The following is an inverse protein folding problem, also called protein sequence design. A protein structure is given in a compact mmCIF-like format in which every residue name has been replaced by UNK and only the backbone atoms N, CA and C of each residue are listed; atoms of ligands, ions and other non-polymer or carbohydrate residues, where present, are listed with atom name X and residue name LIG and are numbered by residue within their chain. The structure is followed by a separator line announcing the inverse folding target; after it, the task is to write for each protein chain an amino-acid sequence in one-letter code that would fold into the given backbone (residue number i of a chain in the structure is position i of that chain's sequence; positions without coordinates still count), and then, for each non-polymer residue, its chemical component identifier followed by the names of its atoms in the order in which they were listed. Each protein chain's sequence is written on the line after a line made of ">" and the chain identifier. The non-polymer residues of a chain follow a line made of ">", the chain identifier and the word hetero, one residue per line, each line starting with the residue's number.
data_IF_621721889297
#
_entry.id   IF_621721889297
#
_cell.length_a   1.000
_cell.length_b   1.000
_cell.length_c   1.000
_cell.angle_alpha   90.00
_cell.angle_beta   90.00
_cell.angle_gamma   90.00
#
_symmetry.space_group_name_H-M   'P 1'
#
loop_
_entity.id
_entity.type
_entity.pdbx_description
1 polymer ?
#
# COMPACT_ATOMS: atom_id res chain seq x y z
N UNK A 1 12.91 1.60 -5.50
CA UNK A 1 12.74 1.07 -6.75
C UNK A 1 11.49 0.39 -6.55
N UNK A 2 10.04 1.21 -6.35
CA UNK A 2 8.96 0.26 -6.10
C UNK A 2 8.56 -0.60 -7.20
N UNK A 3 8.41 -0.52 -8.53
CA UNK A 3 8.47 -0.90 -10.00
C UNK A 3 8.88 -1.80 -9.90
N UNK A 4 10.45 -2.12 -9.31
CA UNK A 4 11.77 -3.07 -9.59
C UNK A 4 11.32 -4.33 -8.66
N UNK A 5 10.53 -3.64 -7.20
CA UNK A 5 10.02 -4.36 -6.55
C UNK A 5 8.94 -5.32 -6.92
N UNK A 6 7.88 -4.99 -7.16
CA UNK A 6 6.83 -5.46 -7.91
C UNK A 6 7.00 -6.37 -9.42
N UNK A 7 7.78 -6.05 -9.99
CA UNK A 7 8.01 -6.54 -11.37
C UNK A 7 8.57 -7.99 -10.78
N UNK A 8 9.51 -7.99 -9.58
CA UNK A 8 10.08 -9.00 -9.32
C UNK A 8 9.38 -9.95 -8.81
N UNK A 9 7.98 -9.59 -7.88
CA UNK A 9 7.02 -10.26 -7.19
C UNK A 9 6.04 -10.82 -7.77
N UNK A 10 5.90 -9.68 -9.25
CA UNK A 10 5.15 -10.92 -10.80
C UNK A 10 5.98 -11.56 -11.19
N UNK A 11 7.12 -11.86 -11.10
CA UNK A 11 7.52 -12.89 -12.39
C UNK A 11 8.34 -12.68 -13.16
N UNK A 12 8.43 -11.15 -13.51
CA UNK A 12 8.80 -10.32 -14.59
C UNK A 12 10.19 -9.69 -14.87
N UNK A 13 11.03 -9.84 -13.83
CA UNK A 13 12.40 -9.21 -13.16
C UNK A 13 13.12 -8.77 -14.79
N UNK A 14 12.71 -9.14 -15.87
CA UNK A 14 13.45 -8.92 -17.28
C UNK A 14 12.82 -8.06 -18.06
N UNK A 15 11.77 -7.42 -17.27
CA UNK A 15 10.99 -6.73 -18.26
C UNK A 15 12.23 -4.94 -17.72
N UNK A 16 12.09 -4.95 -19.30
CA UNK A 16 13.17 -3.63 -19.27
C UNK A 16 11.85 -2.61 -19.99
N UNK A 17 11.55 -1.57 -19.26
CA UNK A 17 10.70 -0.31 -19.63
C UNK A 17 11.87 1.21 -19.58
N UNK A 18 11.65 1.70 -20.09
CA UNK A 18 12.15 3.43 -20.33
C UNK A 18 11.74 3.66 -19.09
N UNK A 19 12.36 4.84 -18.42
CA UNK A 19 12.01 5.75 -17.58
C UNK A 19 10.96 6.67 -17.94
N UNK A 20 9.76 6.66 -17.24
CA UNK A 20 9.08 7.85 -17.69
C UNK A 20 9.05 8.88 -17.08
N UNK A 21 7.42 9.32 -16.95
CA UNK A 21 7.80 10.50 -15.90
C UNK A 21 7.52 10.02 -14.21
N UNK A 22 8.30 10.61 -13.61
CA UNK A 22 8.76 10.67 -12.17
C UNK A 22 8.11 11.49 -11.25
N UNK A 23 6.65 11.25 -10.20
CA UNK A 23 6.28 11.80 -9.89
C UNK A 23 6.98 11.87 -8.29
N UNK A 24 6.54 12.58 -7.35
CA UNK A 24 7.19 12.57 -6.03
C UNK A 24 5.69 12.48 -5.09
N UNK A 25 4.76 13.43 -5.15
CA UNK A 25 3.77 13.44 -4.71
C UNK A 25 2.77 12.11 -5.40
N UNK A 26 1.86 11.55 -4.76
CA UNK A 26 1.08 10.11 -4.72
C UNK A 26 -0.09 11.07 -5.64
N UNK A 27 -1.05 11.83 -5.31
CA UNK A 27 -2.04 12.69 -5.51
C UNK A 27 -1.46 13.03 -7.25
N UNK A 28 -0.71 13.13 -7.34
CA UNK A 28 0.29 13.96 -9.26
C UNK A 28 0.04 12.61 -9.35
N UNK A 29 0.72 11.15 -9.10
CA UNK A 29 0.66 10.22 -9.97
C UNK A 29 -0.72 9.80 -10.23
N UNK A 30 -1.53 9.89 -9.36
CA UNK A 30 -3.36 9.07 -9.55
C UNK A 30 -3.40 10.26 -10.33
N UNK A 31 -3.98 10.78 -10.31
CA UNK A 31 -4.10 12.12 -11.11
C UNK A 31 -4.08 12.08 -12.64
N UNK A 32 -2.19 11.48 -12.83
CA UNK A 32 -2.03 11.67 -14.58
C UNK A 32 -2.27 9.98 -14.64
N UNK A 33 -2.45 8.93 -13.80
CA UNK A 33 -3.06 8.15 -14.24
C UNK A 33 -4.53 8.05 -14.41
N UNK A 34 -5.29 8.88 -14.00
CA UNK A 34 -6.90 9.01 -14.46
C UNK A 34 -7.23 9.78 -16.12
N UNK A 35 -5.90 10.87 -16.09
CA UNK A 35 -5.77 11.79 -17.50
C UNK A 35 -5.50 10.78 -18.42
N UNK A 36 -5.06 9.42 -18.36
CA UNK A 36 -4.89 8.20 -19.40
C UNK A 36 -3.72 8.93 -19.89
N UNK A 37 -2.43 9.31 -19.00
CA UNK A 37 -1.02 9.29 -18.86
C UNK A 37 -0.02 8.44 -18.92
N UNK A 38 -0.68 7.24 -18.22
CA UNK A 38 -0.01 5.41 -18.31
C UNK A 38 -0.55 4.93 -17.04
N UNK A 39 0.19 4.21 -16.57
CA UNK A 39 -0.15 3.22 -15.41
C UNK A 39 0.36 3.69 -14.34
N UNK A 40 -0.25 3.52 -12.87
CA UNK A 40 0.78 4.01 -11.87
C UNK A 40 0.58 2.51 -11.26
N UNK A 41 1.68 2.93 -9.92
CA UNK A 41 1.65 2.23 -8.95
C UNK A 41 2.03 2.61 -7.68
N UNK A 42 0.97 2.55 -6.88
CA UNK A 42 0.14 3.55 -5.55
C UNK A 42 -0.37 2.20 -4.56
N UNK A 43 -0.59 2.97 -3.27
CA UNK A 43 -1.48 2.12 -2.70
C UNK A 43 -3.03 1.87 -2.96
N UNK A 44 -3.72 0.73 -2.61
CA UNK A 44 -4.95 0.74 -2.68
C UNK A 44 -5.82 1.28 -2.39
N UNK A 45 -5.79 1.86 -0.82
CA UNK A 45 -5.96 2.80 0.34
C UNK A 45 -6.52 4.15 -0.45
N UNK A 46 -5.67 4.40 -0.99
CA UNK A 46 -5.50 5.99 -1.87
C UNK A 46 -6.21 5.92 -2.63
N UNK A 47 -7.00 5.10 -4.10
CA UNK A 47 -7.62 4.90 -5.15
C UNK A 47 -8.62 4.31 -5.04
N UNK A 48 -9.70 3.61 -3.86
CA UNK A 48 -10.25 3.00 -3.47
C UNK A 48 -11.32 3.99 -3.89
N UNK A 49 -11.62 4.98 -4.05
CA UNK A 49 -13.24 5.66 -4.86
C UNK A 49 -13.51 6.13 -6.36
N UNK A 50 -11.68 6.07 -6.39
CA UNK A 50 -10.96 5.95 -8.26
C UNK A 50 -11.92 4.68 -8.77
N UNK A 51 -11.20 3.53 -8.36
CA UNK A 51 -11.88 2.30 -8.81
C UNK A 51 -13.01 2.01 -8.53
N UNK A 52 -13.41 2.26 -7.60
CA UNK A 52 -15.30 2.07 -7.37
C UNK A 52 -16.12 3.27 -7.88
N UNK A 53 -15.53 4.68 -9.11
CA UNK A 53 -15.98 5.48 -9.51
C UNK A 53 -15.90 4.33 -11.23
N UNK A 54 -14.94 4.03 -11.35
CA UNK A 54 -14.61 2.90 -12.45
C UNK A 54 -13.86 4.29 -13.27
N UNK A 55 -13.36 5.07 -12.63
CA UNK A 55 -12.09 6.14 -12.93
C UNK A 55 -10.86 5.36 -13.59
N UNK A 56 -10.60 4.95 -12.33
CA UNK A 56 -9.51 3.93 -12.55
C UNK A 56 -9.86 2.71 -12.12
N UNK A 57 -8.85 1.84 -13.58
CA UNK A 57 -9.14 -0.41 -13.16
C UNK A 57 -8.06 -0.65 -12.68
N UNK A 58 -7.63 -1.67 -12.14
CA UNK A 58 -6.64 -2.24 -11.05
C UNK A 58 -6.19 -3.14 -12.66
N UNK A 59 -5.01 -2.97 -13.00
CA UNK A 59 -4.25 -3.95 -14.14
C UNK A 59 -4.53 -5.58 -13.86
N UNK A 60 -3.92 -5.65 -12.52
CA UNK A 60 -3.15 -6.96 -11.67
C UNK A 60 -3.65 -7.11 -10.50
N UNK A 61 -3.38 -8.54 -10.29
CA UNK A 61 -3.95 -8.90 -8.65
C UNK A 61 -2.81 -9.23 -7.58
N UNK A 62 -1.44 -8.74 -8.03
CA UNK A 62 -0.14 -8.68 -7.80
C UNK A 62 -0.38 -7.48 -6.75
N UNK A 63 -0.11 -7.67 -5.56
CA UNK A 63 0.62 -6.42 -4.70
C UNK A 63 1.82 -6.80 -3.73
N UNK A 64 2.25 -5.42 -3.57
CA UNK A 64 3.45 -5.92 -2.72
C UNK A 64 3.26 -5.15 -1.16
N UNK A 65 3.28 -5.52 -0.10
CA UNK A 65 3.20 -4.85 0.80
C UNK A 65 4.87 -4.11 1.02
N UNK A 66 4.16 -2.56 1.56
CA UNK A 66 5.43 -1.95 1.36
C UNK A 66 5.82 -1.99 2.94
N UNK A 67 7.24 -2.15 2.74
CA UNK A 67 7.50 -2.14 4.82
C UNK A 67 7.95 -0.74 5.13
N UNK A 68 7.50 0.69 4.12
CA UNK A 68 7.37 1.86 4.89
C UNK A 68 5.36 2.20 5.57
N UNK A 69 5.80 2.24 6.43
CA UNK A 69 4.40 3.14 7.34
C UNK A 69 4.28 4.60 7.84
N UNK A 70 3.01 4.62 8.25
CA UNK A 70 2.59 5.19 9.06
C UNK A 70 3.22 5.99 10.45
N UNK A 71 4.04 6.95 11.06
CA UNK A 71 4.13 6.74 12.63
C UNK A 71 3.66 8.21 12.69
N UNK A 72 3.21 8.00 14.47
CA UNK A 72 3.19 8.65 15.15
C UNK A 72 4.14 8.89 15.79
N UNK A 73 5.01 10.33 15.78
CA UNK A 73 6.28 10.53 16.32
C UNK A 73 6.01 11.96 17.45
N UNK A 74 5.89 11.86 18.44
CA UNK A 74 6.31 12.96 19.70
C UNK A 74 7.15 13.05 20.45
N UNK A 75 8.20 13.93 21.18
CA UNK A 75 9.00 14.03 22.35
C UNK A 75 7.97 13.25 23.76
N UNK A 76 9.06 12.34 24.21
CA UNK A 76 8.71 11.74 25.19
C UNK A 76 7.72 12.42 26.48
N UNK A 77 8.15 13.78 26.73
CA UNK A 77 7.61 14.62 27.39
C UNK A 77 6.44 14.50 27.12
N UNK A 78 5.73 14.77 25.84
CA UNK A 78 4.70 15.26 25.52
C UNK A 78 3.55 14.33 26.16
N UNK A 79 3.86 13.13 26.27
CA UNK A 79 2.78 12.11 27.01
C UNK A 79 2.27 12.71 27.99
N UNK A 80 2.96 13.37 29.00
CA UNK A 80 2.81 14.24 30.02
C UNK A 80 1.67 15.01 30.05
N UNK A 81 0.89 15.56 28.39
CA UNK A 81 0.15 16.76 28.49
C UNK A 81 -1.22 15.78 28.13
N UNK A 82 -2.29 15.62 29.20
CA UNK A 82 -3.43 14.67 28.86
C UNK A 82 -4.27 14.90 27.74
N UNK A 83 -4.10 16.02 26.68
CA UNK A 83 -4.75 16.20 25.42
C UNK A 83 -3.73 15.12 24.18
N UNK A 84 -2.30 15.18 24.84
CA UNK A 84 -1.52 14.65 23.15
C UNK A 84 -1.60 13.01 23.51
N UNK A 85 -1.57 12.35 25.09
CA UNK A 85 -2.09 10.87 25.22
C UNK A 85 -3.49 10.84 24.64
N UNK A 86 -4.42 11.54 25.03
CA UNK A 86 -6.08 11.46 24.70
C UNK A 86 -5.94 11.25 22.69
N UNK A 87 -5.32 12.28 22.16
CA UNK A 87 -5.21 11.88 20.90
C UNK A 87 -4.11 10.71 20.06
N UNK A 88 -2.97 10.63 20.98
CA UNK A 88 -2.02 9.65 20.55
C UNK A 88 -3.05 8.16 20.74
N UNK A 89 -4.01 8.10 21.88
CA UNK A 89 -4.73 6.80 22.24
C UNK A 89 -6.47 6.53 21.13
N UNK A 90 -6.75 7.60 20.63
CA UNK A 90 -8.01 7.49 20.12
C UNK A 90 -7.41 7.63 17.97
N UNK A 91 -6.22 7.86 18.28
CA UNK A 91 -5.94 8.07 16.90
C UNK A 91 -5.03 6.30 16.39
N UNK A 92 -4.81 5.86 17.68
CA UNK A 92 -4.40 4.23 17.46
C UNK A 92 -5.41 3.70 17.39
N UNK A 93 -6.42 3.58 18.13
CA UNK A 93 -7.90 2.95 17.73
C UNK A 93 -8.35 3.21 16.89
N UNK A 94 -8.62 4.24 15.91
CA UNK A 94 -9.20 4.28 14.78
C UNK A 94 -8.16 3.61 13.57
N UNK A 95 -6.80 3.56 14.07
CA UNK A 95 -5.70 2.83 13.03
C UNK A 95 -5.55 1.28 12.81
N UNK A 96 -6.14 0.77 14.31
CA UNK A 96 -6.29 0.02 14.52
C UNK A 96 -7.79 -1.16 13.55
N UNK A 97 -7.93 -1.36 12.06
CA UNK A 97 -8.77 -2.05 11.34
C UNK A 97 -9.18 -3.58 12.35
N UNK A 98 -10.15 -4.26 12.32
CA UNK A 98 -10.86 -4.73 12.98
C UNK A 98 -9.88 -6.19 12.30
N UNK A 99 -8.79 -6.80 13.62
CA UNK A 99 -7.62 -8.30 13.44
C UNK A 99 -8.23 -9.00 12.66
N UNK A 100 -9.30 -9.20 12.17
CA UNK A 100 -10.13 -10.19 11.16
C UNK A 100 -9.15 -9.98 9.74
N UNK A 101 -8.92 -9.03 9.26
CA UNK A 101 -8.47 -8.91 7.94
C UNK A 101 -7.21 -9.24 7.95
N UNK A 102 -6.46 -8.66 8.35
CA UNK A 102 -4.81 -8.92 8.45
C UNK A 102 -4.54 -10.91 8.94
N UNK A 103 -5.14 -10.65 9.76
CA UNK A 103 -5.26 -12.63 9.73
C UNK A 103 -5.06 -13.67 8.48
N UNK A 104 -6.38 -12.78 7.82
CA UNK A 104 -6.76 -13.56 6.81
C UNK A 104 -5.30 -13.66 5.35
N UNK A 105 -5.28 -12.77 5.46
CA UNK A 105 -3.92 -12.18 4.34
C UNK A 105 -2.61 -12.94 4.52
N UNK A 106 -2.24 -13.32 5.58
CA UNK A 106 -1.42 -14.07 5.93
C UNK A 106 -1.61 -15.58 6.45
N UNK A 107 -3.00 -15.37 6.48
CA UNK A 107 -3.12 -17.56 5.86
C UNK A 107 -3.64 -17.99 4.74
N UNK A 108 -3.80 -16.73 4.17
CA UNK A 108 -3.83 -17.21 2.15
C UNK A 108 -2.32 -17.70 2.13
N UNK A 109 -1.89 -16.75 2.02
CA UNK A 109 -0.12 -16.57 1.88
C UNK A 109 0.63 -17.79 2.73
N UNK A 110 0.36 -18.30 3.55
CA UNK A 110 1.06 -19.20 3.93
C UNK A 110 0.50 -20.92 3.60
N UNK A 111 -0.78 -20.80 3.10
CA UNK A 111 -1.09 -21.86 2.37
C UNK A 111 -0.93 -21.94 1.02
N UNK A 112 -0.71 -21.29 0.38
CA UNK A 112 -0.87 -21.22 -1.08
C UNK A 112 1.05 -21.96 -1.58
N UNK A 113 1.66 -20.95 -0.28
CA UNK A 113 3.42 -21.56 -0.46
C UNK A 113 3.34 -22.75 0.34
N UNK A 114 2.93 -23.54 0.95
CA UNK A 114 2.49 -24.90 1.72
C UNK A 114 2.04 -25.77 0.25
N UNK A 115 1.49 -25.78 -0.59
CA UNK A 115 0.97 -26.38 -2.02
C UNK A 115 2.05 -26.19 -2.75
N UNK A 116 3.13 -24.96 -2.94
CA UNK A 116 4.22 -25.11 -3.95
C UNK A 116 5.52 -26.03 -3.28
N UNK A 117 5.66 -26.34 -2.31
CA UNK A 117 6.94 -27.04 -1.69
C UNK A 117 6.59 -28.23 -2.00
N UNK A 118 5.78 -29.10 -1.75
CA UNK A 118 5.37 -30.25 -1.95
C UNK A 118 5.15 -31.02 -3.56
N UNK A 119 4.73 -30.54 -4.22
CA UNK A 119 5.01 -30.61 -6.24
C UNK A 119 6.46 -30.85 -6.56
#
# INVERSE_FOLDING_TARGET
>A
EKWKAWLRHAGADEVRFKRGSIFEDTNLLIHAAIDAKGVALCGLEMVQEHLESGRLIRLFDESILSQQGYYVVFPREALERPLVSLFRDWLMEETLGNPEEENMAETETMSKNSIMELA
#
